data_IF_376378239951
#
_entry.id   IF_376378239951
#
_cell.length_a   1.000
_cell.length_b   1.000
_cell.length_c   1.000
_cell.angle_alpha   90.00
_cell.angle_beta   90.00
_cell.angle_gamma   90.00
#
_symmetry.space_group_name_H-M   'P 1'
#
loop_
_entity.id
_entity.type
_entity.pdbx_description
1 polymer ?
#
# COMPACT_ATOMS: atom_id res chain seq x y z
N UNK A 1 16.02 4.86 -8.75
CA UNK A 1 16.04 5.17 -10.38
C UNK A 1 14.19 5.56 -10.46
N UNK A 2 13.65 4.58 -9.71
CA UNK A 2 12.14 4.58 -10.06
C UNK A 2 11.27 5.85 -8.85
N UNK A 3 11.78 5.78 -8.00
CA UNK A 3 11.74 6.63 -6.78
C UNK A 3 11.95 8.10 -7.56
N UNK A 4 13.23 8.30 -8.11
CA UNK A 4 13.22 9.85 -8.27
C UNK A 4 12.20 10.64 -9.84
N UNK A 5 11.67 9.64 -10.48
CA UNK A 5 10.88 10.07 -11.49
C UNK A 5 9.52 11.03 -11.33
N UNK A 6 9.25 10.75 -9.99
CA UNK A 6 7.57 11.62 -9.11
C UNK A 6 8.14 12.96 -9.22
N UNK A 7 9.38 12.97 -7.88
CA UNK A 7 9.82 14.37 -7.55
C UNK A 7 11.21 13.83 -7.22
N UNK A 8 11.94 14.98 -6.78
CA UNK A 8 13.14 14.97 -6.31
C UNK A 8 13.22 15.47 -4.21
N UNK A 9 13.38 14.53 -3.52
CA UNK A 9 13.62 15.02 -2.23
C UNK A 9 13.83 16.22 -1.92
N UNK A 10 13.11 16.97 -0.47
CA UNK A 10 14.01 17.72 0.03
C UNK A 10 15.16 17.58 0.76
N UNK A 11 16.21 18.90 0.60
CA UNK A 11 17.65 18.01 1.80
C UNK A 11 17.11 18.11 3.17
N UNK A 12 17.92 16.89 3.32
CA UNK A 12 17.64 16.37 4.66
C UNK A 12 16.36 16.01 4.85
N UNK A 13 15.66 15.84 3.92
CA UNK A 13 14.34 14.87 4.21
C UNK A 13 13.98 13.73 3.94
N UNK A 14 13.09 12.63 4.89
CA UNK A 14 13.11 11.28 5.06
C UNK A 14 13.15 10.25 4.11
N UNK A 15 14.52 9.74 3.24
CA UNK A 15 14.03 9.00 1.89
C UNK A 15 13.22 7.76 1.99
N UNK A 16 12.33 7.93 1.06
CA UNK A 16 11.28 7.24 0.79
C UNK A 16 11.96 6.06 0.27
N UNK A 17 13.12 5.81 -0.22
CA UNK A 17 13.59 4.71 -1.34
C UNK A 17 13.89 3.97 0.08
N UNK A 18 14.31 3.52 1.48
CA UNK A 18 14.81 2.52 2.28
C UNK A 18 13.56 1.99 2.36
N UNK A 19 12.17 2.01 3.21
CA UNK A 19 11.04 1.27 2.86
C UNK A 19 10.66 0.53 2.28
N UNK A 20 10.60 1.78 0.72
CA UNK A 20 9.95 0.88 -0.64
C UNK A 20 10.81 0.01 -1.08
N UNK A 21 12.44 -0.11 -0.35
CA UNK A 21 12.65 -1.57 -1.38
C UNK A 21 12.15 -2.59 -0.87
N UNK A 22 11.68 -2.39 0.28
CA UNK A 22 10.81 -3.93 1.06
C UNK A 22 9.13 -3.52 1.10
N UNK A 23 9.06 -2.93 1.18
CA UNK A 23 7.14 -3.03 1.06
C UNK A 23 6.87 -2.95 -0.45
N UNK A 24 7.69 -2.52 -1.71
CA UNK A 24 7.05 -2.43 -2.71
C UNK A 24 6.96 -3.89 -3.69
N UNK A 25 8.08 -4.54 -3.47
CA UNK A 25 7.96 -6.26 -3.55
C UNK A 25 6.93 -6.81 -2.68
N UNK A 26 6.69 -6.77 -1.53
CA UNK A 26 5.48 -7.12 -0.69
C UNK A 26 4.28 -6.89 -1.40
N UNK A 27 3.93 -5.55 -1.38
CA UNK A 27 2.45 -5.37 -1.88
C UNK A 27 2.59 -5.89 -3.30
N UNK A 28 3.79 -6.20 -4.53
CA UNK A 28 3.63 -6.69 -5.65
C UNK A 28 3.46 -8.36 -5.22
N UNK A 29 3.91 -9.18 -4.31
CA UNK A 29 3.79 -10.38 -3.86
C UNK A 29 2.64 -10.96 -3.56
N UNK A 30 1.38 -10.00 -2.59
CA UNK A 30 0.38 -9.95 -2.31
C UNK A 30 -0.77 -10.24 -3.59
N UNK A 31 -0.49 -9.17 -4.60
CA UNK A 31 -1.32 -9.06 -5.99
C UNK A 31 -1.05 -10.61 -6.70
N UNK A 32 0.34 -10.64 -6.86
CA UNK A 32 0.91 -11.53 -7.61
C UNK A 32 1.29 -13.33 -6.66
N UNK A 33 0.30 -13.64 -5.93
CA UNK A 33 0.71 -14.38 -5.03
C UNK A 33 0.54 -16.00 -5.21
N UNK A 34 1.36 -16.31 -6.54
CA UNK A 34 1.84 -17.58 -6.77
C UNK A 34 3.15 -18.47 -6.61
N UNK A 35 3.31 -19.45 -5.90
CA UNK A 35 4.96 -19.47 -6.41
C UNK A 35 5.43 -20.59 -7.14
N UNK A 36 4.48 -20.89 -8.21
CA UNK A 36 4.80 -21.36 -9.47
C UNK A 36 5.26 -20.49 -10.49
N UNK A 37 4.61 -19.45 -10.47
CA UNK A 37 5.11 -18.01 -11.20
C UNK A 37 6.10 -17.43 -10.99
N UNK A 38 5.79 -17.69 -9.15
CA UNK A 38 7.37 -16.70 -8.65
C UNK A 38 8.52 -17.65 -8.64
N UNK A 39 8.78 -18.85 -9.21
CA UNK A 39 10.03 -19.38 -9.30
C UNK A 39 10.22 -19.16 -10.62
N UNK A 40 9.21 -19.47 -11.97
CA UNK A 40 9.83 -18.92 -13.19
C UNK A 40 9.91 -17.10 -13.20
N UNK A 41 9.73 -16.57 -12.42
CA UNK A 41 10.17 -15.04 -11.81
C UNK A 41 11.92 -14.56 -11.65
N UNK A 42 11.89 -15.80 -10.51
CA UNK A 42 13.22 -15.88 -9.82
C UNK A 42 14.20 -16.34 -10.89
N UNK A 43 13.80 -17.31 -11.74
CA UNK A 43 14.94 -17.88 -12.99
C UNK A 43 15.12 -16.79 -13.69
N UNK A 44 13.89 -16.47 -14.01
CA UNK A 44 14.55 -15.04 -15.05
C UNK A 44 15.06 -14.05 -14.26
N UNK A 45 15.13 -13.79 -13.14
CA UNK A 45 16.19 -12.52 -12.47
C UNK A 45 17.35 -13.21 -11.95
N UNK A 46 17.70 -14.64 -12.02
CA UNK A 46 18.71 -15.14 -11.54
C UNK A 46 19.45 -14.76 -13.01
N UNK A 47 19.05 -15.50 -13.88
CA UNK A 47 19.45 -15.43 -15.32
C UNK A 47 19.72 -14.09 -15.83
N UNK A 48 19.44 -13.03 -15.71
CA UNK A 48 19.77 -11.36 -15.62
C UNK A 48 20.95 -11.15 -15.20
N UNK A 49 20.93 -11.53 -13.83
CA UNK A 49 22.10 -11.33 -12.47
C UNK A 49 23.45 -12.31 -12.97
N UNK A 50 23.07 -13.07 -13.33
CA UNK A 50 24.31 -14.37 -13.82
C UNK A 50 24.81 -13.61 -15.56
N UNK A 51 24.24 -12.97 -15.86
CA UNK A 51 24.50 -12.72 -17.19
C UNK A 51 25.05 -11.02 -17.15
N UNK A 52 25.34 -10.61 -16.01
CA UNK A 52 25.66 -8.64 -15.72
C UNK A 52 26.61 -9.04 -16.61
N UNK A 53 27.69 -9.43 -16.65
CA UNK A 53 29.23 -8.77 -17.49
C UNK A 53 28.46 -8.93 -19.04
N UNK A 54 28.27 -9.85 -19.63
CA UNK A 54 27.85 -9.42 -20.78
C UNK A 54 27.00 -8.45 -21.28
N UNK A 55 25.70 -8.65 -20.68
CA UNK A 55 24.73 -7.02 -20.73
C UNK A 55 25.19 -5.86 -20.67
N UNK A 56 26.08 -5.50 -19.52
CA UNK A 56 26.65 -4.26 -19.13
C UNK A 56 27.20 -4.09 -20.54
N UNK A 57 27.82 -4.87 -21.33
CA UNK A 57 28.45 -4.31 -22.62
C UNK A 57 28.11 -4.13 -23.79
N UNK A 58 26.48 -4.31 -24.04
CA UNK A 58 25.41 -4.22 -24.93
C UNK A 58 25.03 -2.94 -25.01
N UNK A 59 24.43 -2.49 -26.04
CA UNK A 59 23.09 -1.72 -25.82
C UNK A 59 21.84 -2.63 -26.06
N UNK A 60 21.29 -2.69 -25.08
CA UNK A 60 20.23 -3.37 -25.30
C UNK A 60 18.62 -2.87 -25.35
N UNK A 61 18.21 -3.24 -26.05
CA UNK A 61 16.29 -2.75 -26.15
C UNK A 61 16.25 -2.31 -24.85
N UNK A 62 15.38 -0.66 -25.05
CA UNK A 62 14.69 -0.11 -23.75
C UNK A 62 13.73 -0.77 -22.87
N UNK A 63 12.93 -1.94 -22.88
CA UNK A 63 12.51 -2.91 -22.36
C UNK A 63 13.25 -4.04 -21.48
N UNK A 64 14.35 -4.22 -22.00
CA UNK A 64 15.81 -4.82 -21.51
C UNK A 64 16.71 -4.10 -20.76
N UNK A 65 16.56 -2.88 -20.77
CA UNK A 65 17.40 -2.12 -20.10
C UNK A 65 16.29 -1.67 -18.71
N UNK A 66 15.44 -1.60 -18.84
CA UNK A 66 14.61 -1.13 -17.59
C UNK A 66 14.43 -2.57 -16.64
N UNK A 67 14.69 -3.58 -17.29
CA UNK A 67 14.56 -5.00 -16.41
C UNK A 67 16.18 -4.95 -16.22
N UNK A 68 16.85 -4.31 -16.52
CA UNK A 68 18.18 -5.07 -16.32
C UNK A 68 18.48 -3.65 -15.06
N UNK A 69 17.83 -2.39 -15.18
CA UNK A 69 18.32 -1.34 -13.92
C UNK A 69 17.27 -1.58 -12.92
N UNK A 70 16.68 -2.97 -13.25
CA UNK A 70 15.47 -3.25 -11.87
C UNK A 70 15.85 -4.71 -11.41
N UNK A 71 17.17 -5.09 -11.87
CA UNK A 71 17.31 -6.67 -11.29
C UNK A 71 16.85 -6.83 -9.95
N UNK A 72 17.86 -5.98 -9.11
CA UNK A 72 17.00 -6.83 -7.49
C UNK A 72 16.43 -6.29 -7.41
N UNK A 73 15.47 -5.60 -7.39
CA UNK A 73 13.62 -5.37 -7.68
C UNK A 73 13.23 -6.43 -7.71
N UNK A 74 13.32 -7.05 -9.21
CA UNK A 74 12.72 -8.24 -9.98
C UNK A 74 12.76 -9.84 -8.92
N UNK A 75 14.53 -9.53 -8.46
CA UNK A 75 14.63 -10.92 -7.58
C UNK A 75 14.01 -10.71 -6.55
N UNK A 76 13.59 -9.24 -5.49
CA UNK A 76 13.29 -9.30 -4.45
C UNK A 76 11.26 -9.69 -4.21
N UNK A 77 10.84 -9.15 -5.67
CA UNK A 77 9.70 -9.31 -6.12
C UNK A 77 9.30 -10.98 -6.05
N UNK A 78 10.01 -11.69 -6.79
CA UNK A 78 10.05 -12.95 -6.98
C UNK A 78 10.22 -14.04 -5.87
N UNK A 79 10.96 -13.72 -4.77
CA UNK A 79 11.28 -14.05 -3.41
C UNK A 79 9.62 -14.33 -2.90
N UNK A 80 9.11 -12.92 -2.79
CA UNK A 80 8.18 -12.85 -1.73
C UNK A 80 7.09 -13.21 -2.42
N UNK A 81 6.51 -13.26 -3.86
CA UNK A 81 5.88 -13.71 -4.54
C UNK A 81 6.00 -15.31 -4.25
N UNK A 82 7.31 -15.93 -4.25
CA UNK A 82 6.92 -17.10 -3.45
C UNK A 82 6.51 -17.48 -2.00
N UNK A 83 6.78 -16.67 -1.21
CA UNK A 83 6.06 -16.45 0.14
C UNK A 83 5.05 -16.44 0.29
N UNK A 84 4.19 -15.25 -0.65
CA UNK A 84 3.21 -15.15 -0.34
C UNK A 84 2.18 -16.43 -0.75
N UNK A 85 2.85 -16.80 -2.04
CA UNK A 85 2.30 -17.93 -2.89
C UNK A 85 2.13 -19.15 -2.04
N UNK A 86 3.03 -19.62 -1.06
CA UNK A 86 2.86 -20.69 -0.28
C UNK A 86 1.99 -19.99 1.05
N UNK A 87 1.55 -19.26 0.95
CA UNK A 87 0.49 -18.87 2.21
C UNK A 87 -0.72 -18.77 1.62
N UNK A 88 -0.63 -18.89 0.26
CA UNK A 88 -2.18 -19.27 -0.48
C UNK A 88 -2.42 -20.57 -0.73
N UNK A 89 -1.24 -21.16 -0.71
CA UNK A 89 -0.92 -22.78 -1.43
C UNK A 89 -1.52 -23.00 -2.77
N UNK A 90 -1.71 -21.75 -3.51
CA UNK A 90 -1.56 -21.69 -4.81
C UNK A 90 -0.45 -22.31 -5.81
N UNK A 91 -0.40 -23.28 -6.94
CA UNK A 91 0.69 -23.91 -7.50
C UNK A 91 0.27 -23.73 -8.78
N UNK A 92 0.19 -23.02 -9.85
CA UNK A 92 -0.16 -23.01 -10.77
C UNK A 92 -2.09 -23.48 -11.09
N UNK A 93 -2.57 -22.71 -10.16
CA UNK A 93 -3.69 -23.24 -9.86
C UNK A 93 -4.23 -24.44 -8.72
N UNK A 94 -2.81 -25.47 -8.85
CA UNK A 94 -2.84 -26.75 -8.24
C UNK A 94 -2.81 -26.47 -6.35
N UNK A 95 -3.58 -26.88 -5.56
CA UNK A 95 -2.86 -26.83 -4.19
C UNK A 95 -2.10 -28.06 -3.78
N UNK A 96 -0.90 -27.65 -2.64
CA UNK A 96 -0.56 -29.02 -2.22
C UNK A 96 -0.35 -28.95 -0.54
N UNK A 97 -0.60 -30.29 -0.50
CA UNK A 97 -0.54 -31.07 0.70
C UNK A 97 0.86 -31.37 1.54
N UNK A 98 1.61 -29.77 1.46
CA UNK A 98 2.80 -30.18 2.03
C UNK A 98 3.47 -29.95 3.49
N UNK A 99 2.08 -29.64 4.32
CA UNK A 99 2.00 -28.84 5.65
C UNK A 99 1.93 -29.85 6.75
N UNK A 100 0.80 -30.64 6.15
CA UNK A 100 0.21 -31.69 6.72
C UNK A 100 -1.21 -32.13 6.25
N UNK A 101 -2.36 -32.49 7.06
CA UNK A 101 -4.01 -33.13 6.90
C UNK A 101 -4.67 -32.03 7.07
N UNK A 102 -5.25 -32.09 6.07
CA UNK A 102 -6.36 -30.75 5.55
C UNK A 102 -6.88 -30.63 7.62
N UNK A 103 -7.54 -29.46 7.79
CA UNK A 103 -8.77 -29.15 9.08
C UNK A 103 -9.99 -30.04 8.38
N UNK A 104 -10.45 -30.18 7.64
CA UNK A 104 -11.71 -30.53 7.16
C UNK A 104 -10.98 -32.14 6.80
N UNK A 105 -12.10 -32.83 7.11
CA UNK A 105 -11.94 -34.21 7.00
C UNK A 105 -14.01 -34.80 6.73
N UNK A 106 -14.16 -35.62 5.66
CA UNK A 106 -15.52 -36.14 5.87
C UNK A 106 -15.25 -37.31 7.28
N UNK A 107 -16.57 -37.11 7.50
CA UNK A 107 -16.74 -38.40 9.10
C UNK A 107 -17.30 -39.98 8.62
N UNK A 108 -17.42 -39.65 7.18
CA UNK A 108 -18.29 -41.36 6.88
C UNK A 108 -17.38 -41.19 5.38
N UNK A 109 -17.34 -42.63 5.38
CA UNK A 109 -17.16 -43.10 3.78
C UNK A 109 -17.80 -43.07 2.81
N UNK A 110 -18.90 -42.76 2.90
CA UNK A 110 -19.96 -42.61 1.85
C UNK A 110 -20.05 -40.91 1.74
N UNK A 111 -19.46 -40.12 2.16
CA UNK A 111 -19.04 -39.35 1.34
C UNK A 111 -18.28 -39.31 -0.07
N UNK A 112 -17.74 -39.97 -0.96
CA UNK A 112 -17.83 -40.36 -1.75
C UNK A 112 -17.90 -39.10 -3.00
N UNK A 113 -19.20 -38.84 -2.97
CA UNK A 113 -19.71 -37.65 -4.07
C UNK A 113 -19.66 -36.81 -3.12
N UNK A 114 -18.68 -35.60 -3.17
CA UNK A 114 -18.46 -33.99 -2.78
C UNK A 114 -19.62 -33.43 -3.50
N UNK A 115 -20.89 -33.59 -3.10
CA UNK A 115 -21.72 -32.51 -4.00
C UNK A 115 -23.05 -32.43 -2.80
N UNK A 116 -23.20 -33.21 -2.00
CA UNK A 116 -24.02 -33.24 -1.20
C UNK A 116 -24.05 -33.26 -0.09
N UNK A 117 -22.46 -33.49 1.14
CA UNK A 117 -22.43 -32.91 2.33
C UNK A 117 -21.12 -32.26 2.62
N UNK A 118 -21.65 -30.93 3.21
CA UNK A 118 -20.20 -29.99 3.53
C UNK A 118 -19.26 -31.06 4.64
N UNK A 119 -17.61 -30.61 4.17
CA UNK A 119 -16.76 -30.74 4.90
C UNK A 119 -16.67 -30.42 6.36
N UNK A 120 -16.40 -30.95 7.94
CA UNK A 120 -16.48 -30.91 8.79
C UNK A 120 -15.22 -30.45 9.20
N UNK A 121 -14.90 -29.19 9.67
CA UNK A 121 -13.97 -28.96 10.20
C UNK A 121 -13.59 -30.03 11.62
N UNK A 122 -12.54 -31.14 11.89
CA UNK A 122 -12.35 -31.54 12.53
C UNK A 122 -11.10 -31.95 13.14
N UNK A 123 -10.24 -30.90 12.28
CA UNK A 123 -8.94 -30.77 13.19
C UNK A 123 -8.44 -29.13 13.50
N UNK A 124 -7.54 -29.14 14.11
CA UNK A 124 -6.83 -27.38 14.49
C UNK A 124 -6.42 -26.91 13.12
N UNK A 125 -6.54 -25.90 13.19
CA UNK A 125 -5.81 -24.87 11.86
C UNK A 125 -4.93 -25.36 11.43
N UNK A 126 -5.03 -25.40 9.97
CA UNK A 126 -3.21 -26.31 8.80
C UNK A 126 -2.64 -24.60 9.68
N UNK A 127 -1.29 -25.65 9.57
CA UNK A 127 -0.10 -24.92 10.04
C UNK A 127 0.33 -24.02 9.54
N UNK A 128 0.65 -23.61 8.02
CA UNK A 128 0.71 -22.90 7.66
C UNK A 128 0.15 -22.81 6.12
N UNK A 129 -0.29 -21.30 6.01
CA UNK A 129 -0.79 -21.16 4.59
C UNK A 129 -3.27 -21.46 4.76
N UNK A 130 -3.26 -21.09 3.43
CA UNK A 130 -4.55 -21.73 3.64
C UNK A 130 -4.66 -23.02 3.44
N UNK A 131 -5.79 -23.66 3.67
CA UNK A 131 -6.50 -25.38 3.88
C UNK A 131 -6.60 -25.83 2.48
N UNK A 132 -5.94 -26.82 1.56
CA UNK A 132 -6.06 -27.58 0.67
C UNK A 132 -7.44 -27.39 0.25
N UNK A 133 -8.19 -27.97 1.05
CA UNK A 133 -9.40 -28.71 0.99
C UNK A 133 -10.16 -27.72 0.66
N UNK A 134 -10.14 -26.60 0.67
CA UNK A 134 -11.12 -25.48 0.13
C UNK A 134 -11.10 -25.43 -1.40
N UNK A 135 -10.02 -26.02 -1.95
CA UNK A 135 -9.86 -26.08 -3.21
C UNK A 135 -10.81 -27.28 -3.81
N UNK A 136 -11.96 -26.41 -4.61
CA UNK A 136 -12.89 -27.34 -5.37
C UNK A 136 -14.03 -27.14 -4.34
N UNK A 137 -14.51 -26.66 -3.60
CA UNK A 137 -15.51 -26.20 -3.10
C UNK A 137 -16.58 -25.21 -3.50
N UNK A 138 -17.40 -25.55 -3.01
CA UNK A 138 -18.56 -24.65 -3.66
C UNK A 138 -18.38 -23.29 -2.99
N UNK A 139 -17.72 -23.21 -2.24
CA UNK A 139 -17.79 -22.03 -0.70
C UNK A 139 -16.22 -21.52 -0.85
N UNK A 140 -15.11 -21.83 -1.92
CA UNK A 140 -14.20 -21.28 -2.18
C UNK A 140 -13.67 -20.06 -2.70
N UNK A 141 -14.91 -19.34 -3.41
CA UNK A 141 -14.99 -18.38 -3.99
C UNK A 141 -15.11 -16.68 -3.13
N UNK A 142 -16.49 -17.53 -2.36
CA UNK A 142 -16.78 -16.45 -1.37
C UNK A 142 -15.57 -16.42 0.34
N UNK A 143 -15.03 -17.46 0.44
CA UNK A 143 -14.10 -17.72 1.73
C UNK A 143 -12.82 -16.89 0.90
N UNK A 144 -12.37 -17.19 -0.35
CA UNK A 144 -11.19 -16.52 -0.64
C UNK A 144 -11.29 -14.97 -0.95
N UNK A 145 -12.66 -14.54 -1.15
CA UNK A 145 -12.53 -13.16 -1.65
C UNK A 145 -12.51 -12.64 -0.56
N UNK A 146 -13.91 -13.00 0.41
CA UNK A 146 -13.50 -12.51 1.99
C UNK A 146 -12.16 -12.30 2.74
N UNK A 147 -11.67 -13.28 2.75
CA UNK A 147 -9.66 -13.09 3.24
C UNK A 147 -9.21 -12.21 2.39
N UNK A 148 -9.09 -11.90 1.17
CA UNK A 148 -8.16 -11.32 0.43
C UNK A 148 -8.65 -9.84 0.49
N UNK A 149 -9.63 -9.38 0.52
CA UNK A 149 -10.30 -8.21 0.79
C UNK A 149 -9.77 -7.91 2.13
N UNK A 150 -10.35 -8.49 3.58
CA UNK A 150 -10.00 -8.15 4.31
C UNK A 150 -8.51 -8.00 4.55
N UNK A 151 -7.68 -8.90 4.15
CA UNK A 151 -6.44 -8.40 4.22
C UNK A 151 -5.45 -7.29 3.38
N UNK A 152 -6.31 -7.30 2.31
CA UNK A 152 -6.01 -5.59 1.23
C UNK A 152 -6.28 -4.50 2.32
N UNK A 153 -7.42 -4.60 3.11
CA UNK A 153 -7.47 -3.60 4.60
C UNK A 153 -6.58 -3.45 5.14
N UNK A 154 -5.97 -4.74 5.91
CA UNK A 154 -5.49 -4.37 6.70
C UNK A 154 -3.76 -4.00 6.68
N UNK A 155 -3.55 -4.59 5.16
CA UNK A 155 -1.92 -3.96 5.01
C UNK A 155 -2.24 -2.59 4.32
N UNK A 156 -3.49 -2.06 3.61
CA UNK A 156 -3.46 -0.74 3.30
C UNK A 156 -3.21 0.09 4.88
N UNK A 157 -4.04 0.04 5.59
CA UNK A 157 -3.81 0.82 7.05
C UNK A 157 -2.65 0.48 7.67
N UNK A 158 -2.52 -0.43 7.77
CA UNK A 158 -0.75 -0.67 7.77
C UNK A 158 0.38 0.16 7.73
N UNK A 159 0.12 0.26 6.07
CA UNK A 159 0.78 0.70 4.92
C UNK A 159 0.72 2.63 5.46
N UNK A 160 -0.45 3.26 5.78
CA UNK A 160 -0.92 4.13 5.74
C UNK A 160 0.03 4.98 7.11
N UNK A 161 -0.32 4.13 7.86
CA UNK A 161 -0.19 4.82 9.13
C UNK A 161 1.58 4.70 9.36
N UNK A 162 2.41 3.64 8.47
CA UNK A 162 3.86 3.73 8.29
C UNK A 162 4.18 5.26 8.14
N UNK A 163 3.11 5.91 6.82
CA UNK A 163 3.39 7.00 6.07
C UNK A 163 3.63 7.86 6.94
N UNK A 164 2.78 8.05 7.80
CA UNK A 164 1.95 9.25 9.01
C UNK A 164 3.26 9.01 9.76
N UNK A 165 3.94 7.98 10.39
CA UNK A 165 4.85 7.72 11.13
C UNK A 165 5.92 8.31 11.03
N UNK A 166 6.17 8.26 9.25
CA UNK A 166 7.77 9.06 8.68
C UNK A 166 7.91 10.10 8.75
N UNK A 167 6.18 10.75 8.26
CA UNK A 167 6.23 12.47 8.58
C UNK A 167 6.19 12.96 10.28
N UNK A 168 6.09 12.18 11.22
CA UNK A 168 6.76 12.40 12.34
C UNK A 168 7.73 12.17 13.00
N UNK A 169 8.88 11.58 11.90
CA UNK A 169 10.16 11.22 12.20
C UNK A 169 10.62 12.70 11.48
N UNK A 170 10.36 13.12 10.22
CA UNK A 170 11.04 14.07 9.56
C UNK A 170 10.69 14.99 10.62
N UNK A 171 9.44 15.66 10.84
CA UNK A 171 9.20 16.80 11.36
C UNK A 171 9.90 16.91 12.99
N UNK A 172 10.23 16.22 13.60
CA UNK A 172 11.25 15.79 14.53
C UNK A 172 12.49 16.21 14.51
N UNK A 173 13.07 15.68 13.39
CA UNK A 173 14.38 16.07 12.76
C UNK A 173 14.38 17.79 12.18
N UNK A 174 13.78 17.97 12.15
CA UNK A 174 13.49 19.50 11.50
C UNK A 174 13.33 20.57 12.50
N UNK A 175 13.01 19.87 14.39
CA UNK A 175 12.55 20.61 15.04
C UNK A 175 10.84 21.42 15.03
N UNK A 176 10.18 21.36 13.86
CA UNK A 176 9.03 21.71 14.06
C UNK A 176 7.95 20.90 14.74
N UNK A 177 8.21 21.67 16.12
CA UNK A 177 6.87 21.28 17.19
C UNK A 177 5.62 21.16 17.17
N UNK A 178 5.28 22.47 15.55
CA UNK A 178 3.68 22.99 15.80
C UNK A 178 3.77 22.02 14.39
N UNK A 179 4.13 21.27 13.64
CA UNK A 179 3.94 20.43 12.67
C UNK A 179 3.72 19.19 13.70
N UNK A 180 4.18 19.03 14.49
CA UNK A 180 3.98 17.90 15.43
C UNK A 180 2.63 17.61 16.11
N UNK A 181 2.30 18.70 16.72
CA UNK A 181 1.21 19.14 17.45
C UNK A 181 -0.30 19.00 16.83
N UNK A 182 -0.21 19.89 15.59
CA UNK A 182 -1.41 20.52 14.77
C UNK A 182 -1.81 19.47 13.54
N UNK A 183 -0.74 18.64 12.94
CA UNK A 183 -0.95 17.92 11.81
C UNK A 183 -0.27 16.22 11.97
N UNK A 184 0.22 15.97 12.94
CA UNK A 184 0.55 14.54 12.61
C UNK A 184 0.02 14.30 13.80
N UNK A 185 -0.56 14.45 14.92
CA UNK A 185 -1.67 14.37 16.14
C UNK A 185 -3.16 13.50 15.53
N UNK A 186 -3.65 14.98 15.10
CA UNK A 186 -4.98 14.88 14.36
C UNK A 186 -5.05 14.14 13.03
N UNK A 187 -3.78 13.81 12.68
CA UNK A 187 -4.13 12.33 11.25
C UNK A 187 -4.08 11.22 11.81
N UNK A 188 -3.10 10.93 12.82
CA UNK A 188 -3.68 9.89 13.84
C UNK A 188 -4.44 9.37 14.36
N UNK A 189 -5.06 10.56 15.25
CA UNK A 189 -6.31 10.10 15.82
C UNK A 189 -7.62 9.73 14.55
N UNK A 190 -7.66 11.04 13.76
CA UNK A 190 -8.42 10.45 12.81
C UNK A 190 -8.11 9.19 11.67
N UNK A 191 -7.25 8.93 11.16
CA UNK A 191 -7.43 7.53 10.28
C UNK A 191 -7.09 6.35 11.50
N UNK A 192 -7.07 6.26 12.72
CA UNK A 192 -7.18 5.09 13.77
C UNK A 192 -8.16 5.11 14.43
N UNK A 193 -9.37 5.73 14.61
CA UNK A 193 -10.57 6.23 14.84
C UNK A 193 -11.32 5.34 14.18
N UNK A 194 -11.12 5.64 12.69
CA UNK A 194 -12.06 5.13 11.75
C UNK A 194 -11.53 3.89 11.48
N UNK A 195 -10.40 3.68 10.09
CA UNK A 195 -9.92 2.30 9.69
C UNK A 195 -9.29 1.48 10.59
N UNK A 196 -8.31 2.29 11.49
CA UNK A 196 -7.82 1.67 12.59
C UNK A 196 -8.84 0.78 13.34
N UNK A 197 -9.74 1.22 13.29
CA UNK A 197 -11.02 0.54 14.27
C UNK A 197 -11.28 -0.79 13.30
N UNK A 198 -11.83 -0.24 12.12
CA UNK A 198 -12.38 -1.74 11.06
C UNK A 198 -10.83 -2.42 11.18
N UNK A 199 -9.75 -2.19 11.27
CA UNK A 199 -8.93 -3.27 10.99
C UNK A 199 -8.50 -4.09 12.40
N UNK A 200 -8.81 -3.53 13.71
CA UNK A 200 -9.19 -4.05 15.00
C UNK A 200 -10.28 -5.00 14.93
N UNK A 201 -11.81 -4.52 14.31
CA UNK A 201 -12.76 -5.09 14.15
C UNK A 201 -12.69 -6.54 13.21
N UNK A 202 -12.18 -6.93 12.17
CA UNK A 202 -11.38 -7.62 11.49
C UNK A 202 -10.54 -8.69 12.01
N UNK A 203 -9.10 -8.44 13.00
CA UNK A 203 -8.68 -9.26 13.77
C UNK A 203 -9.80 -10.13 15.36
N UNK A 204 -10.44 -9.01 15.52
CA UNK A 204 -11.68 -10.14 16.71
C UNK A 204 -12.21 -10.68 15.88
N UNK A 205 -13.07 -10.29 14.96
CA UNK A 205 -13.89 -11.43 13.92
C UNK A 205 -12.93 -12.56 14.00
N UNK A 206 -11.61 -12.37 13.34
CA UNK A 206 -10.49 -13.69 12.94
C UNK A 206 -11.07 -14.41 14.29
N UNK A 207 -10.57 -13.89 15.91
CA UNK A 207 -10.57 -14.55 17.19
C UNK A 207 -11.55 -15.31 17.79
N UNK A 208 -12.25 -14.42 17.25
CA UNK A 208 -13.92 -14.62 17.97
C UNK A 208 -14.24 -15.67 17.12
N UNK A 209 -14.21 -15.85 15.90
CA UNK A 209 -15.52 -17.14 15.11
C UNK A 209 -16.40 -16.40 14.53
N UNK A 210 -16.85 -15.43 14.74
CA UNK A 210 -18.72 -14.69 14.95
C UNK A 210 -18.62 -14.18 13.52
N UNK A 211 -20.05 -14.47 12.96
CA UNK A 211 -20.84 -14.10 11.70
C UNK A 211 -20.96 -12.92 11.36
N UNK A 212 -21.17 -11.83 12.38
CA UNK A 212 -21.62 -10.59 12.02
C UNK A 212 -20.54 -10.16 10.81
N UNK A 213 -21.51 -8.60 10.61
CA UNK A 213 -20.89 -8.02 9.09
C UNK A 213 -20.48 -6.81 9.63
N UNK A 214 -19.15 -6.76 9.21
CA UNK A 214 -18.34 -5.21 9.64
C UNK A 214 -19.01 -4.27 8.46
N UNK A 215 -19.70 -4.18 7.46
CA UNK A 215 -19.74 -3.21 6.71
C UNK A 215 -21.16 -2.40 7.55
N UNK A 216 -22.11 -3.29 8.05
CA UNK A 216 -23.01 -3.08 8.24
C UNK A 216 -22.80 -2.25 9.47
N UNK A 217 -21.82 -2.63 10.07
CA UNK A 217 -21.56 -2.02 11.36
C UNK A 217 -20.90 -0.67 11.33
N UNK A 218 -19.68 -0.37 10.19
CA UNK A 218 -19.24 0.68 9.98
C UNK A 218 -20.31 1.52 9.36
N UNK A 219 -21.44 1.38 8.66
CA UNK A 219 -22.13 2.45 7.88
C UNK A 219 -23.38 2.64 9.31
N UNK A 220 -23.40 1.43 10.46
CA UNK A 220 -24.55 2.47 11.04
C UNK A 220 -23.55 3.18 12.03
N UNK A 221 -22.46 3.30 12.40
CA UNK A 221 -21.38 3.61 13.15
C UNK A 221 -21.85 5.54 13.25
N UNK A 222 -21.75 5.83 11.73
CA UNK A 222 -22.01 6.98 11.01
C UNK A 222 -23.34 7.53 11.16
N UNK A 223 -24.36 6.66 10.69
CA UNK A 223 -25.44 6.97 10.69
C UNK A 223 -26.04 7.07 11.76
N UNK A 224 -26.17 6.18 12.49
CA UNK A 224 -27.29 5.77 13.65
C UNK A 224 -26.01 5.03 14.98
N UNK A 225 -24.83 6.02 15.63
CA UNK A 225 -24.08 5.80 16.83
C UNK A 225 -24.80 5.44 17.93
N UNK A 226 -25.82 5.33 18.11
CA UNK A 226 -26.98 4.96 19.31
C UNK A 226 -27.82 4.25 19.48
N UNK A 227 -28.16 3.00 17.88
CA UNK A 227 -28.70 2.26 17.96
C UNK A 227 -28.16 0.81 18.68
N UNK A 228 -29.62 -0.23 18.45
CA UNK A 228 -29.06 -1.63 19.05
C UNK A 228 -28.19 -2.05 18.01
N UNK A 229 -27.06 -2.73 18.18
CA UNK A 229 -26.77 -3.38 17.11
C UNK A 229 -26.70 -5.36 16.87
N UNK A 230 -27.90 -5.69 18.33
CA UNK A 230 -28.41 -6.72 18.50
C UNK A 230 -27.47 -7.56 18.48
N UNK A 231 -27.36 -8.50 16.78
CA UNK A 231 -26.29 -9.33 16.61
C UNK A 231 -25.23 -9.67 16.10
N UNK A 232 -25.24 -8.23 15.94
CA UNK A 232 -23.89 -7.84 15.31
C UNK A 232 -22.66 -7.22 16.16
N UNK A 233 -23.28 -7.65 17.51
CA UNK A 233 -22.03 -6.66 18.73
C UNK A 233 -21.11 -8.38 18.73
N UNK A 234 -19.71 -7.71 18.82
CA UNK A 234 -18.70 -8.44 18.68
C UNK A 234 -17.89 -8.41 20.28
N UNK A 235 -18.16 -7.22 21.08
CA UNK A 235 -17.51 -7.08 22.41
C UNK A 235 -18.42 -6.21 22.94
N UNK A 236 -18.38 -6.55 24.79
CA UNK A 236 -19.14 -5.47 25.60
C UNK A 236 -18.39 -4.03 25.83
N UNK A 237 -19.27 -3.34 25.80
CA UNK A 237 -19.04 -1.76 25.52
C UNK A 237 -18.31 -1.38 24.06
N UNK A 238 -18.82 -1.70 23.28
CA UNK A 238 -19.07 -1.51 21.34
C UNK A 238 -19.33 -0.47 21.15
N UNK A 239 -20.60 -0.05 21.37
CA UNK A 239 -21.42 1.46 21.22
C UNK A 239 -20.67 2.49 22.25
N UNK A 240 -20.23 2.30 23.28
CA UNK A 240 -19.40 3.61 23.64
C UNK A 240 -18.18 3.84 23.62
N UNK A 241 -17.36 2.84 22.58
CA UNK A 241 -16.38 3.22 22.22
C UNK A 241 -16.35 3.57 20.37
N UNK A 242 -17.58 2.91 19.99
CA UNK A 242 -17.59 3.86 18.82
C UNK A 242 -18.31 5.29 18.41
N UNK A 243 -18.65 5.95 19.84
CA UNK A 243 -19.54 7.18 20.25
C UNK A 243 -17.78 7.56 20.41
N UNK A 244 -17.12 7.40 21.20
CA UNK A 244 -16.01 8.07 21.85
C UNK A 244 -15.18 7.59 20.24
N UNK A 245 -14.93 6.97 19.71
CA UNK A 245 -14.22 7.09 18.50
C UNK A 245 -14.97 8.27 17.39
N UNK A 246 -16.11 8.29 17.07
CA UNK A 246 -16.45 9.30 16.13
C UNK A 246 -16.22 10.55 16.55
N UNK A 247 -16.79 11.01 17.97
CA UNK A 247 -15.95 12.24 18.72
C UNK A 247 -14.88 12.33 18.50
N UNK A 248 -14.17 11.78 18.72
CA UNK A 248 -12.54 12.26 18.62
C UNK A 248 -12.08 12.37 17.22
N UNK A 249 -13.10 11.66 15.75
CA UNK A 249 -12.93 11.77 14.31
C UNK A 249 -13.51 13.20 14.44
N UNK A 250 -14.09 13.45 15.07
CA UNK A 250 -15.12 14.78 14.39
C UNK A 250 -14.14 15.94 15.17
N UNK A 251 -14.25 15.79 16.33
CA UNK A 251 -12.83 16.93 16.82
C UNK A 251 -11.15 16.85 16.29
N UNK A 252 -11.08 15.91 15.31
CA UNK A 252 -9.76 16.15 14.58
C UNK A 252 -9.78 16.94 13.44
N UNK A 253 -11.04 17.12 12.85
CA UNK A 253 -11.15 18.37 11.55
C UNK A 253 -10.81 19.54 11.73
N UNK A 254 -12.00 20.37 13.01
CA UNK A 254 -11.50 21.54 13.81
C UNK A 254 -9.62 21.60 14.10
N UNK A 255 -9.63 21.08 14.73
CA UNK A 255 -8.16 20.51 15.36
C UNK A 255 -7.43 20.33 14.24
N UNK A 256 -6.83 20.50 12.88
CA UNK A 256 -6.16 20.70 11.71
C UNK A 256 -6.24 21.75 11.58
N UNK A 257 -7.60 22.07 11.30
CA UNK A 257 -8.03 23.67 10.48
C UNK A 257 -7.22 25.21 10.89
N UNK A 258 -7.38 24.98 12.35
CA UNK A 258 -8.13 26.19 12.78
C UNK A 258 -6.34 26.75 14.13
N UNK A 259 -5.74 25.36 14.39
CA UNK A 259 -4.53 25.80 14.99
C UNK A 259 -3.43 26.47 14.84
N UNK A 260 -2.73 25.83 13.59
CA UNK A 260 -1.64 26.29 12.61
C UNK A 260 -1.79 27.84 12.00
N UNK A 261 -3.20 27.77 11.06
CA UNK A 261 -2.81 29.82 10.81
C UNK A 261 -3.14 30.64 11.84
N UNK A 262 -4.10 30.31 12.95
CA UNK A 262 -3.96 31.41 14.21
C UNK A 262 -2.74 31.40 15.05
N UNK A 263 -1.75 30.31 15.11
CA UNK A 263 -0.59 30.53 15.81
C UNK A 263 0.45 31.44 14.93
N UNK A 264 0.43 30.89 13.39
CA UNK A 264 1.19 31.70 12.16
C UNK A 264 1.18 33.11 12.45
N UNK A 265 0.14 33.56 12.52
CA UNK A 265 -0.75 35.00 12.68
C UNK A 265 -0.27 35.58 13.58
N UNK A 266 0.09 34.99 14.82
CA UNK A 266 -0.07 35.32 15.86
C UNK A 266 1.66 35.88 16.61
N UNK A 267 2.42 34.83 16.17
CA UNK A 267 3.78 34.70 15.96
C UNK A 267 4.18 36.27 14.89
N UNK A 268 3.85 36.35 13.90
CA UNK A 268 4.19 37.48 12.55
C UNK A 268 3.77 38.18 13.58
N UNK A 269 2.20 38.78 14.09
CA UNK A 269 2.50 40.15 14.81
C UNK A 269 3.16 40.34 16.14
N UNK A 270 3.75 39.65 16.72
CA UNK A 270 4.68 39.14 17.83
C UNK A 270 5.97 40.15 17.07
N UNK A 271 6.29 39.34 15.82
CA UNK A 271 7.76 39.65 15.19
C UNK A 271 7.74 40.84 14.49
N UNK A 272 6.26 41.54 13.90
CA UNK A 272 6.41 42.69 13.35
C UNK A 272 6.36 44.19 14.82
N UNK A 273 5.74 43.44 16.15
CA UNK A 273 5.66 44.41 17.09
C UNK A 273 7.36 44.38 17.54
N UNK A 274 7.90 43.18 17.77
CA UNK A 274 9.31 43.44 18.26
C UNK A 274 10.73 43.86 17.02
N UNK A 275 10.07 44.49 15.79
CA UNK A 275 10.71 45.44 14.75
C UNK A 275 10.20 46.85 15.39
N UNK A 276 9.34 47.08 15.63
CA UNK A 276 8.50 48.22 15.74
C UNK A 276 9.33 48.78 16.89
N UNK A 277 9.50 48.40 18.07
CA UNK A 277 9.94 48.58 19.56
C UNK A 277 11.57 48.85 19.18
N UNK A 278 12.02 48.22 18.04
CA UNK A 278 13.59 48.36 17.42
C UNK A 278 13.80 49.56 17.64
N UNK A 279 12.83 50.43 16.63
CA UNK A 279 12.85 51.34 15.85
C UNK A 279 12.91 52.72 16.86
N UNK A 280 12.08 52.55 18.21
CA UNK A 280 11.57 53.47 18.94
C UNK A 280 12.76 53.87 20.01
N UNK A 281 13.61 52.98 19.96
CA UNK A 281 14.67 52.85 20.61
C UNK A 281 16.00 54.04 20.58
N UNK A 282 16.34 54.43 19.32
CA UNK A 282 17.39 54.95 19.02
C UNK A 282 16.94 56.77 18.12
N UNK A 283 16.22 57.52 19.19
CA UNK A 283 16.19 58.97 18.90
C UNK A 283 17.43 59.19 18.92
N UNK A 284 17.99 59.74 18.24
CA UNK A 284 19.09 60.32 17.89
C UNK A 284 19.29 61.05 16.46
N UNK A 285 19.42 61.84 15.98
CA UNK A 285 19.00 62.35 14.31
C UNK A 285 20.94 62.66 14.37
N UNK A 286 20.61 61.71 13.08
CA UNK A 286 22.03 62.10 12.12
C UNK A 286 21.24 61.63 10.98
N UNK A 287 21.90 62.76 10.12
CA UNK A 287 21.26 63.21 8.65
C UNK A 287 22.12 62.86 7.26
N UNK A 288 22.86 61.79 7.65
CA UNK A 288 23.65 61.30 6.38
C UNK A 288 23.70 59.64 6.54
N UNK A 289 23.06 59.63 5.71
CA UNK A 289 22.90 58.11 5.32
C UNK A 289 22.29 57.55 4.40
N UNK A 290 22.67 57.40 2.89
CA UNK A 290 22.15 57.06 1.49
C UNK A 290 21.07 56.19 1.92
N UNK A 291 20.55 56.41 0.48
CA UNK A 291 18.66 55.39 0.70
C UNK A 291 19.27 54.32 -0.02
N UNK A 292 19.43 53.45 0.92
CA UNK A 292 19.61 52.20 0.85
C UNK A 292 18.55 51.50 0.06
N UNK A 293 18.36 51.07 -0.91
CA UNK A 293 17.06 50.47 -2.14
C UNK A 293 16.69 49.19 -2.13
N UNK A 294 16.79 48.31 -0.95
CA UNK A 294 17.21 46.73 -0.57
C UNK A 294 15.96 46.41 0.77
N UNK A 295 14.96 46.95 1.10
CA UNK A 295 14.48 46.77 2.17
C UNK A 295 12.73 47.03 2.18
N UNK A 296 12.31 46.90 0.93
CA UNK A 296 10.74 46.31 0.68
C UNK A 296 10.41 45.36 0.20
N UNK A 297 11.19 44.23 0.24
CA UNK A 297 9.58 42.71 -0.31
C UNK A 297 9.41 42.73 1.07
N UNK A 298 8.00 43.61 0.91
CA UNK A 298 6.55 43.81 1.36
C UNK A 298 6.14 41.94 0.71
N UNK A 299 7.04 40.98 1.83
CA UNK A 299 6.28 39.53 1.53
C UNK A 299 5.10 40.17 2.89
N UNK A 300 3.75 40.44 2.19
CA UNK A 300 2.82 40.37 3.15
C UNK A 300 2.39 39.03 3.61
N UNK A 301 2.27 38.41 4.67
CA UNK A 301 1.83 37.42 5.72
C UNK A 301 0.59 37.67 5.29
N UNK A 302 -0.25 36.86 3.93
CA UNK A 302 -1.50 36.72 3.59
C UNK A 302 -1.75 35.76 4.52
N UNK A 303 -2.22 35.86 5.60
CA UNK A 303 -3.28 34.89 6.57
C UNK A 303 -4.10 34.47 5.57
N UNK A 304 -5.24 34.97 4.81
CA UNK A 304 -5.81 34.25 3.70
C UNK A 304 -5.30 33.50 3.05
N UNK A 305 -3.88 33.38 2.28
CA UNK A 305 -3.52 32.44 1.42
C UNK A 305 -3.03 31.42 2.30
N UNK A 306 -2.31 31.26 3.85
CA UNK A 306 -2.30 30.59 4.59
C UNK A 306 -3.18 29.40 5.17
N UNK A 307 -4.32 30.29 5.32
CA UNK A 307 -5.46 30.07 5.75
C UNK A 307 -6.19 28.88 5.05
N UNK A 308 -6.35 29.70 3.52
CA UNK A 308 -6.74 28.28 2.28
C UNK A 308 -6.27 27.74 2.26
N UNK A 309 -4.68 27.91 2.14
CA UNK A 309 -3.85 26.56 2.41
C UNK A 309 -4.29 24.91 3.09
N UNK A 310 -4.21 25.71 4.24
CA UNK A 310 -4.13 25.19 5.28
C UNK A 310 -5.90 24.06 5.20
N UNK A 311 -6.97 24.80 4.80
CA UNK A 311 -8.49 24.10 4.49
C UNK A 311 -8.47 23.13 3.40
N UNK A 312 -7.03 23.26 2.05
CA UNK A 312 -7.35 22.47 1.02
C UNK A 312 -6.28 21.72 1.38
N UNK A 313 -5.38 21.12 2.28
CA UNK A 313 -4.50 20.26 2.80
C UNK A 313 -5.80 19.65 4.00
N UNK A 314 -6.52 19.86 4.73
CA UNK A 314 -7.08 19.22 5.48
C UNK A 314 -8.38 18.78 5.00
N UNK A 315 -8.75 19.15 4.08
CA UNK A 315 -10.34 18.50 3.01
C UNK A 315 -9.62 17.19 2.03
N UNK A 316 -7.97 17.50 1.73
CA UNK A 316 -7.53 16.70 0.75
C UNK A 316 -6.94 15.00 1.71
N UNK A 317 -6.63 15.81 3.15
CA UNK A 317 -6.59 14.73 3.92
C UNK A 317 -7.50 13.91 4.34
N UNK A 318 -8.66 14.06 4.86
CA UNK A 318 -9.98 13.91 5.39
C UNK A 318 -10.61 12.88 3.93
N UNK A 319 -10.60 13.59 2.80
CA UNK A 319 -11.26 12.77 1.60
C UNK A 319 -10.51 11.69 1.24
N UNK A 320 -8.98 12.17 1.58
CA UNK A 320 -7.83 10.87 0.62
C UNK A 320 -7.66 9.72 1.66
N UNK A 321 -8.11 10.27 3.03
CA UNK A 321 -7.73 8.90 4.14
C UNK A 321 -9.09 8.29 3.99
N UNK A 322 -10.26 8.66 3.25
CA UNK A 322 -11.75 7.16 2.94
C UNK A 322 -11.16 6.61 1.48
N UNK A 323 -10.16 7.50 0.28
CA UNK A 323 -10.05 7.78 -1.36
C UNK A 323 -9.04 6.23 -1.24
N UNK A 324 -7.75 6.74 -0.44
CA UNK A 324 -7.14 5.78 -0.31
C UNK A 324 -7.22 4.48 0.02
N UNK A 325 -7.91 4.36 1.11
CA UNK A 325 -8.03 3.38 1.95
C UNK A 325 -8.78 2.29 1.32
N UNK A 326 -9.74 2.76 0.31
CA UNK A 326 -10.51 2.07 -0.76
C UNK A 326 -9.54 1.35 -1.62
N UNK A 327 -8.15 2.73 -2.37
CA UNK A 327 -7.67 2.35 -3.45
C UNK A 327 -7.07 0.85 -3.21
N UNK A 328 -6.56 0.73 -1.84
CA UNK A 328 -5.94 -0.57 -1.53
C UNK A 328 -6.91 -1.82 -1.84
N UNK A 329 -8.33 -1.80 -2.03
CA UNK A 329 -9.09 -3.09 -2.66
C UNK A 329 -8.38 -3.61 -4.07
N UNK A 330 -7.80 -2.59 -4.79
CA UNK A 330 -7.08 -2.96 -6.00
C UNK A 330 -6.44 -4.41 -5.54
N UNK A 331 -5.43 -4.43 -4.71
CA UNK A 331 -4.58 -5.69 -4.30
C UNK A 331 -5.68 -6.90 -4.20
N UNK A 332 -6.85 -6.82 -3.53
CA UNK A 332 -7.71 -7.91 -3.34
C UNK A 332 -8.38 -8.35 -4.88
N UNK A 333 -8.76 -7.23 -5.85
CA UNK A 333 -8.84 -7.78 -6.68
C UNK A 333 -7.72 -8.20 -8.23
N UNK A 334 -6.69 -7.66 -8.10
CA UNK A 334 -5.75 -8.36 -9.27
C UNK A 334 -5.26 -9.68 -8.34
N UNK A 335 -5.43 -9.96 -7.21
CA UNK A 335 -4.89 -10.97 -6.78
C UNK A 335 -5.95 -12.68 -7.15
N UNK A 336 -7.30 -11.98 -7.02
CA UNK A 336 -8.22 -12.60 -7.39
C UNK A 336 -9.21 -13.37 -8.97
N UNK A 337 -8.13 -11.83 -9.45
CA UNK A 337 -8.25 -12.24 -11.27
C UNK A 337 -7.06 -13.14 -11.54
N UNK A 338 -6.15 -13.05 -10.78
CA UNK A 338 -4.53 -13.75 -11.08
C UNK A 338 -5.53 -15.38 -10.95
N UNK A 339 -5.85 -15.28 -9.63
CA UNK A 339 -5.69 -16.62 -9.64
C UNK A 339 -6.91 -17.55 -10.56
N UNK A 340 -8.12 -16.84 -10.79
CA UNK A 340 -9.27 -16.97 -11.59
C UNK A 340 -8.59 -17.53 -12.85
N UNK A 341 -7.70 -16.65 -13.45
CA UNK A 341 -6.96 -16.94 -14.78
C UNK A 341 -6.06 -17.51 -14.93
N UNK A 342 -5.66 -17.77 -13.63
CA UNK A 342 -4.66 -19.54 -13.53
C UNK A 342 -5.39 -20.75 -13.68
N UNK A 343 -6.90 -20.16 -12.59
CA UNK A 343 -7.62 -21.89 -12.72
C UNK A 343 -8.29 -22.00 -14.27
N UNK A 344 -8.45 -21.01 -15.19
CA UNK A 344 -8.91 -21.54 -16.76
C UNK A 344 -8.09 -21.56 -17.30
N UNK A 345 -7.11 -20.98 -17.62
CA UNK A 345 -6.01 -21.24 -18.07
C UNK A 345 -5.77 -22.93 -18.12
N UNK A 346 -5.05 -23.17 -16.82
CA UNK A 346 -5.03 -24.86 -16.37
C UNK A 346 -6.57 -25.95 -16.81
N UNK A 347 -7.95 -25.52 -16.74
CA UNK A 347 -9.15 -25.86 -16.92
C UNK A 347 -9.01 -26.34 -18.19
N UNK A 348 -9.05 -25.01 -18.92
CA UNK A 348 -8.97 -25.23 -20.37
C UNK A 348 -8.20 -24.96 -21.60
N UNK A 349 -6.88 -25.45 -20.70
CA UNK A 349 -5.83 -26.01 -21.93
C UNK A 349 -4.90 -27.33 -21.21
N UNK A 350 -4.90 -27.31 -19.82
CA UNK A 350 -4.05 -28.57 -19.52
C UNK A 350 -4.93 -29.88 -19.57
N UNK A 351 -6.07 -30.03 -18.58
CA UNK A 351 -7.26 -30.64 -18.63
C UNK A 351 -7.66 -30.97 -19.51
N UNK A 352 -8.25 -30.21 -20.36
CA UNK A 352 -8.38 -30.51 -21.79
C UNK A 352 -7.62 -31.31 -22.23
N UNK A 353 -6.83 -31.09 -22.77
CA UNK A 353 -5.47 -31.66 -23.08
C UNK A 353 -5.09 -33.44 -22.54
N UNK A 354 -5.18 -33.20 -21.36
CA UNK A 354 -4.96 -34.70 -21.14
C UNK A 354 -6.17 -35.70 -20.76
N UNK A 355 -7.26 -35.28 -21.45
CA UNK A 355 -8.35 -35.92 -21.63
C UNK A 355 -8.47 -36.53 -23.02
N UNK A 356 -8.01 -36.38 -23.58
CA UNK A 356 -7.39 -36.91 -25.50
C UNK A 356 -6.08 -38.03 -25.08
N UNK A 357 -6.20 -38.84 -25.65
CA UNK A 357 -5.35 -40.29 -25.35
C UNK A 357 -4.11 -40.30 -26.35
N UNK A 358 -4.11 -39.53 -27.53
CA UNK A 358 -3.09 -39.27 -28.53
C UNK A 358 -2.19 -37.89 -27.39
N UNK A 359 -0.93 -39.09 -27.36
CA UNK A 359 0.45 -38.11 -26.95
C UNK A 359 0.76 -36.71 -27.93
N UNK A 360 0.36 -36.66 -29.16
CA UNK A 360 0.33 -35.44 -29.70
C UNK A 360 -0.48 -34.47 -29.24
N UNK A 361 -1.59 -34.63 -28.93
CA UNK A 361 -2.49 -33.85 -28.54
C UNK A 361 -1.70 -33.12 -27.16
N UNK A 362 -1.15 -34.11 -26.48
CA UNK A 362 -0.79 -33.58 -25.12
C UNK A 362 0.61 -32.94 -24.85
N UNK A 363 1.41 -32.97 -26.06
CA UNK A 363 2.60 -32.07 -26.19
C UNK A 363 2.13 -31.13 -26.86
N UNK A 364 1.36 -30.63 -27.78
CA UNK A 364 0.80 -29.53 -28.40
C UNK A 364 0.22 -28.53 -26.79
N UNK A 365 -0.90 -29.48 -26.46
CA UNK A 365 -1.69 -28.78 -25.29
C UNK A 365 -0.27 -28.60 -24.11
N UNK A 366 0.23 -28.98 -23.87
CA UNK A 366 1.71 -28.42 -23.03
C UNK A 366 2.09 -27.35 -23.59
N UNK A 367 2.63 -27.30 -24.73
CA UNK A 367 3.53 -26.37 -25.29
C UNK A 367 2.84 -25.04 -25.46
N UNK A 368 1.18 -24.94 -26.10
CA UNK A 368 0.32 -24.16 -25.99
C UNK A 368 0.43 -23.39 -24.40
N UNK A 369 -0.10 -24.21 -23.75
CA UNK A 369 -0.28 -23.62 -21.99
C UNK A 369 0.72 -22.69 -21.69
N UNK A 370 2.01 -23.72 -21.71
CA UNK A 370 3.20 -23.09 -20.92
C UNK A 370 3.68 -21.42 -21.79
N UNK A 371 3.06 -21.28 -23.36
CA UNK A 371 3.49 -20.10 -23.90
C UNK A 371 2.30 -19.05 -23.76
N UNK A 372 1.27 -19.70 -23.42
CA UNK A 372 -0.03 -18.96 -22.95
C UNK A 372 0.28 -18.22 -21.44
N UNK A 373 0.96 -19.26 -20.65
CA UNK A 373 1.26 -19.04 -19.39
C UNK A 373 2.48 -17.84 -19.20
N UNK A 374 3.30 -18.15 -20.11
CA UNK A 374 4.91 -17.19 -19.99
C UNK A 374 4.34 -16.11 -20.33
N UNK A 375 3.29 -15.43 -21.23
CA UNK A 375 3.49 -14.42 -22.04
C UNK A 375 1.81 -13.26 -21.29
N UNK A 376 1.01 -14.20 -20.87
CA UNK A 376 0.22 -13.49 -19.90
C UNK A 376 -0.13 -13.35 -18.77
N UNK A 377 0.39 -14.54 -18.19
CA UNK A 377 0.23 -14.73 -16.75
C UNK A 377 1.87 -13.95 -16.37
N UNK A 378 2.91 -14.67 -16.55
CA UNK A 378 4.10 -14.13 -16.04
C UNK A 378 4.54 -12.72 -16.84
N UNK A 379 4.14 -12.19 -18.06
CA UNK A 379 4.60 -11.27 -18.50
C UNK A 379 3.85 -10.04 -18.56
N UNK A 380 2.57 -10.01 -18.80
CA UNK A 380 1.77 -9.36 -18.55
C UNK A 380 1.13 -8.71 -17.46
N UNK A 381 0.93 -9.84 -17.14
CA UNK A 381 -0.32 -9.80 -15.33
C UNK A 381 0.82 -8.98 -14.33
N UNK A 382 2.32 -9.74 -14.54
CA UNK A 382 3.62 -8.77 -13.51
C UNK A 382 3.69 -7.67 -13.67
N UNK A 383 3.35 -7.00 -15.12
CA UNK A 383 3.56 -5.89 -15.36
C UNK A 383 2.71 -4.53 -14.73
N UNK A 384 1.48 -5.37 -15.40
CA UNK A 384 -0.15 -4.68 -14.79
C UNK A 384 0.07 -4.80 -13.01
N UNK A 385 0.46 -5.75 -12.29
CA UNK A 385 0.57 -5.48 -10.73
C UNK A 385 1.61 -5.25 -10.28
N UNK A 386 2.92 -4.95 -10.91
CA UNK A 386 4.03 -4.02 -11.08
C UNK A 386 3.41 -2.23 -10.74
N UNK A 387 2.71 -2.04 -12.05
CA UNK A 387 2.43 -0.51 -11.95
C UNK A 387 1.32 -0.26 -10.83
N UNK A 388 0.13 -0.92 -10.78
CA UNK A 388 -0.61 -0.67 -9.32
C UNK A 388 0.17 -0.95 -8.32
N UNK A 389 1.37 -1.48 -7.85
CA UNK A 389 2.12 -1.59 -6.71
C UNK A 389 2.86 -0.13 -6.62
N UNK A 390 3.13 0.25 -7.77
CA UNK A 390 4.29 1.46 -7.94
C UNK A 390 2.97 2.27 -7.45
N UNK A 391 1.44 2.71 -8.52
CA UNK A 391 0.84 3.60 -7.58
C UNK A 391 0.48 3.61 -6.59
N UNK A 392 0.08 2.42 -5.61
CA UNK A 392 0.03 2.65 -4.06
C UNK A 392 1.23 2.94 -3.43
N UNK A 393 2.33 3.02 -3.91
CA UNK A 393 3.55 3.99 -3.04
C UNK A 393 3.54 5.33 -3.31
N UNK A 394 3.43 6.12 -5.00
CA UNK A 394 3.67 7.14 -5.27
C UNK A 394 1.90 7.95 -4.82
N UNK A 395 0.65 7.46 -4.83
CA UNK A 395 0.05 8.03 -4.42
C UNK A 395 -0.42 8.03 -3.29
N UNK A 396 -0.43 6.85 -2.86
CA UNK A 396 -1.37 6.69 -1.20
C UNK A 396 -0.19 6.70 -0.01
N UNK A 397 1.22 6.23 -0.29
CA UNK A 397 2.55 6.46 0.34
C UNK A 397 2.82 7.85 0.93
N UNK A 398 3.49 7.96 -0.39
CA UNK A 398 4.53 9.24 -0.38
C UNK A 398 3.54 10.96 -0.63
N UNK A 399 2.56 10.38 -0.47
CA UNK A 399 1.53 12.39 -0.51
C UNK A 399 1.50 12.05 0.96
N UNK A 400 1.68 11.70 2.05
CA UNK A 400 1.57 11.80 3.55
C UNK A 400 2.98 12.45 4.39
N UNK A 401 4.21 12.38 3.61
CA UNK A 401 5.48 12.35 4.27
C UNK A 401 6.17 13.61 2.79
N UNK A 402 5.88 13.03 2.15
CA UNK A 402 6.90 13.59 0.91
C UNK A 402 6.58 14.62 0.37
N UNK A 403 6.96 16.12 0.03
CA UNK A 403 6.20 17.24 -0.05
C UNK A 403 7.47 17.44 -1.27
N UNK A 404 8.46 16.97 -2.06
CA UNK A 404 8.96 16.85 -3.23
C UNK A 404 9.01 18.47 -4.30
N UNK A 405 9.69 19.30 -3.09
CA UNK A 405 10.24 20.89 -3.91
C UNK A 405 11.74 20.51 -3.58
N UNK A 406 12.21 19.67 -4.41
CA UNK A 406 14.05 19.19 -4.15
C UNK A 406 14.66 19.61 -5.40
N UNK A 407 15.56 19.61 -5.55
CA UNK A 407 16.62 19.74 -7.08
C UNK A 407 17.16 18.62 -6.83
N UNK A 408 17.72 17.99 -8.10
CA UNK A 408 18.57 16.75 -8.65
C UNK A 408 19.93 16.98 -8.22
N UNK A 409 20.65 16.50 -7.23
CA UNK A 409 22.06 16.83 -7.55
C UNK A 409 22.63 16.17 -8.66
N UNK A 410 23.28 16.68 -9.70
CA UNK A 410 23.97 16.16 -10.36
C UNK A 410 25.66 17.03 -10.63
N UNK A 411 26.39 16.29 -9.88
CA UNK A 411 28.15 16.58 -10.02
C UNK A 411 28.27 17.03 -10.90
N UNK A 412 29.82 18.09 -11.52
CA UNK A 412 30.10 17.82 -12.27
C UNK A 412 31.61 17.17 -12.43
N UNK A 413 30.93 16.25 -13.58
CA UNK A 413 31.80 14.69 -13.67
C UNK A 413 32.01 14.77 -15.39
N UNK A 414 33.22 14.34 -15.93
CA UNK A 414 33.77 14.10 -17.46
C UNK A 414 32.99 13.25 -17.71
N UNK A 415 32.59 12.36 -16.99
CA UNK A 415 32.04 11.23 -17.32
C UNK A 415 30.29 11.31 -18.09
N UNK A 416 29.80 12.50 -17.49
CA UNK A 416 28.65 12.72 -17.57
C UNK A 416 28.59 13.52 -19.07
N UNK A 417 29.36 14.09 -19.08
CA UNK A 417 29.82 14.88 -20.71
C UNK A 417 29.46 14.22 -21.65
N UNK A 418 30.27 13.33 -21.74
CA UNK A 418 30.20 11.72 -22.55
C UNK A 418 28.54 11.46 -23.25
N UNK A 419 27.84 11.39 -22.11
CA UNK A 419 26.50 10.59 -22.44
C UNK A 419 25.55 11.95 -22.70
N UNK A 420 25.94 13.14 -22.72
CA UNK A 420 24.85 14.27 -23.28
C UNK A 420 25.02 14.31 -25.06
N UNK A 421 26.31 14.12 -25.52
CA UNK A 421 26.70 13.81 -26.45
C UNK A 421 25.92 12.86 -27.77
N UNK A 422 25.36 11.72 -27.44
CA UNK A 422 24.80 10.60 -28.08
C UNK A 422 23.32 9.83 -27.90
#
# INVERSE_FOLDING_TARGET
>A
MIWFCCSVARYQEANPAVYSVVTFPFLFAVMFGDWGHGICLLLGALVLILREKRFSSQKLGSFMELAFGGRYVILLMAIFSIYCGLIYNEFFSVPFHIFGKSAYECRDKSCSDAHTFGLIKVREPYPFGVDPSWRGSRSELPFLNSLKMKMSILMGVAQMNLGIVLSYFDARYHGNALDIRYQFIPQMIFLNSLFGYLALLILIKWCTGSQADLYHVMIYMFLDPAGDLGENQLFWGQKELQILLLLLALIAVPWMLFPKPFILKKLHKERFQGHTYRFLGTSEMDPDSEPDSARARHDDFNFSEVFVHQMIHSIEFVLGAVSNTASYLRLWALSLAHSELSTVFYEKLLLLAWGYDSLIVKFVGLIVFSFATAFILLMMETLSAFLHALRLHWVEFMNKFYHGDGYKFKPFSFALLADDED
#
